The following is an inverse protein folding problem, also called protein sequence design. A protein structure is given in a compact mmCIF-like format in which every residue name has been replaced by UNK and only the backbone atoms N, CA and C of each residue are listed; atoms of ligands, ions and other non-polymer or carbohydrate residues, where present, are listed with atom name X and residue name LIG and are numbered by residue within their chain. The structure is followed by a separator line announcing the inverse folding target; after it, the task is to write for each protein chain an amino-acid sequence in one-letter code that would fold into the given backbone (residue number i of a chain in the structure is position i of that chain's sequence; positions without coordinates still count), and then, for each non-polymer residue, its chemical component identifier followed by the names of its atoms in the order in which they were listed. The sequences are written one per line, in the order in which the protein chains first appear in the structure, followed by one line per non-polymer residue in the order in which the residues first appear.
data_IF_708620115795
#
_entry.id   IF_708620115795
#
_cell.length_a   1.000
_cell.length_b   1.000
_cell.length_c   1.000
_cell.angle_alpha   90.00
_cell.angle_beta   90.00
_cell.angle_gamma   90.00
#
_symmetry.space_group_name_H-M   'P 1'
#
loop_
_entity.id
_entity.type
_entity.pdbx_description
1 polymer ?
#
# COMPACT_ATOMS: atom_id res chain seq x y z
N UNK A 1 -28.07 4.86 6.18
CA UNK A 1 -26.39 5.08 5.24
C UNK A 1 -25.98 4.06 4.20
N UNK A 2 -26.22 5.07 2.74
CA UNK A 2 -25.86 4.17 1.44
C UNK A 2 -24.48 3.47 1.15
N UNK A 3 -24.94 1.96 0.53
CA UNK A 3 -23.84 1.43 0.22
C UNK A 3 -22.68 2.04 -0.03
N UNK A 4 -22.70 2.43 -0.82
CA UNK A 4 -21.60 3.69 -1.74
C UNK A 4 -20.88 4.77 -0.76
N UNK A 5 -21.46 5.20 0.23
CA UNK A 5 -21.13 6.20 1.19
C UNK A 5 -20.20 5.00 2.51
N UNK A 6 -20.76 3.98 2.60
CA UNK A 6 -19.60 2.94 3.36
C UNK A 6 -18.54 2.36 2.48
N UNK A 7 -18.75 2.72 1.73
CA UNK A 7 -17.45 1.52 0.41
C UNK A 7 -16.16 3.01 0.74
N UNK A 8 -17.00 4.41 0.07
CA UNK A 8 -15.87 5.56 0.40
C UNK A 8 -15.18 5.74 1.98
N UNK A 9 -16.00 5.71 2.66
CA UNK A 9 -15.20 5.46 4.37
C UNK A 9 -13.88 4.50 4.39
N UNK A 10 -14.53 3.02 4.07
CA UNK A 10 -13.65 2.36 4.14
C UNK A 10 -12.44 2.45 3.23
N UNK A 11 -12.83 2.70 1.96
CA UNK A 11 -11.94 2.81 1.14
C UNK A 11 -10.61 4.16 1.48
N UNK A 12 -11.22 5.34 2.17
CA UNK A 12 -10.22 6.22 2.60
C UNK A 12 -9.89 5.86 3.69
N UNK A 13 -9.83 5.30 4.38
CA UNK A 13 -8.82 4.87 5.82
C UNK A 13 -8.35 3.69 5.13
N UNK A 14 -8.42 3.02 4.13
CA UNK A 14 -7.54 1.98 3.94
C UNK A 14 -6.76 3.05 3.05
N UNK A 15 -6.62 3.49 1.99
CA UNK A 15 -5.89 4.69 1.54
C UNK A 15 -4.80 5.60 2.53
N UNK A 16 -5.33 6.03 3.48
CA UNK A 16 -4.77 7.05 4.87
C UNK A 16 -3.77 5.95 5.05
N UNK A 17 -4.52 4.95 5.63
CA UNK A 17 -3.63 3.86 6.14
C UNK A 17 -2.24 3.67 5.66
N UNK A 18 -2.38 3.22 4.18
CA UNK A 18 -1.15 2.75 3.50
C UNK A 18 -0.52 3.98 3.27
N UNK A 19 -0.81 5.02 2.58
CA UNK A 19 0.27 6.34 2.94
C UNK A 19 0.90 6.47 3.91
N UNK A 20 0.21 6.30 5.48
CA UNK A 20 0.71 6.71 6.89
C UNK A 20 1.96 5.65 7.04
N UNK A 21 1.48 3.98 6.67
CA UNK A 21 2.42 3.52 6.61
C UNK A 21 3.89 3.83 5.98
N UNK A 22 3.45 4.30 4.54
CA UNK A 22 4.89 4.50 3.92
C UNK A 22 5.69 5.29 4.21
N UNK A 23 5.15 6.24 4.82
CA UNK A 23 5.39 7.78 5.55
C UNK A 23 5.94 7.44 6.66
N UNK A 24 5.80 6.93 7.51
CA UNK A 24 5.83 6.70 9.09
C UNK A 24 6.95 5.73 9.21
N UNK A 25 7.14 4.68 8.10
CA UNK A 25 7.54 3.38 8.17
C UNK A 25 9.30 3.45 8.33
N UNK A 26 10.03 4.82 7.90
CA UNK A 26 11.20 4.59 8.29
C UNK A 26 11.58 5.11 9.59
N UNK A 27 10.30 5.73 10.54
CA UNK A 27 11.00 5.42 12.40
C UNK A 27 10.42 4.39 12.41
N UNK A 28 12.18 3.62 13.07
CA UNK A 28 12.26 2.39 14.03
C UNK A 28 11.77 2.97 15.61
N UNK A 29 11.20 1.85 16.13
CA UNK A 29 11.03 1.88 17.52
C UNK A 29 10.99 1.03 18.17
N UNK A 30 11.36 1.12 20.23
CA UNK A 30 11.31 -0.56 20.58
C UNK A 30 10.42 -0.39 21.18
N UNK A 31 9.60 -1.43 21.30
CA UNK A 31 8.81 -1.60 21.94
C UNK A 31 8.59 -3.40 22.68
N UNK A 32 8.52 -3.17 24.10
CA UNK A 32 9.28 -4.77 25.28
C UNK A 32 9.94 -4.94 24.48
N UNK A 33 11.23 -4.51 24.13
CA UNK A 33 12.68 -5.05 23.55
C UNK A 33 12.49 -5.46 22.53
N UNK A 34 11.65 -5.63 21.31
CA UNK A 34 11.33 -5.71 20.17
C UNK A 34 11.89 -4.47 19.55
N UNK A 35 12.23 -4.35 18.39
CA UNK A 35 12.77 -3.23 17.46
C UNK A 35 11.87 -3.24 16.08
N UNK A 36 11.06 -2.29 16.15
CA UNK A 36 10.04 -2.90 14.92
C UNK A 36 10.05 -0.83 14.27
N UNK A 37 9.17 -1.07 12.59
CA UNK A 37 9.12 0.18 12.21
C UNK A 37 7.53 0.39 12.89
N UNK A 38 7.51 1.85 13.11
CA UNK A 38 6.04 2.61 13.65
C UNK A 38 5.23 2.32 12.24
N UNK A 39 5.36 1.95 11.11
CA UNK A 39 4.45 2.09 10.59
C UNK A 39 3.40 0.11 10.65
N UNK A 40 4.08 -0.72 11.63
CA UNK A 40 3.29 -1.39 11.85
C UNK A 40 1.88 -1.40 12.37
N UNK A 41 1.68 -0.29 13.30
CA UNK A 41 0.42 0.10 13.46
C UNK A 41 -0.48 0.79 12.55
N UNK A 42 -0.11 0.70 11.23
CA UNK A 42 -0.95 1.07 9.84
C UNK A 42 -1.47 -0.40 9.56
N UNK A 43 -0.64 -1.24 9.67
CA UNK A 43 -0.95 -3.10 8.52
C UNK A 43 -2.20 -3.32 9.00
N UNK A 44 -1.95 -3.62 10.40
CA UNK A 44 -4.28 -4.28 10.99
C UNK A 44 -5.05 -3.46 9.93
N UNK A 45 -4.72 -2.23 10.36
CA UNK A 45 -6.01 -1.30 9.94
C UNK A 45 -6.21 -1.84 8.38
N UNK A 46 -5.36 -1.40 7.72
CA UNK A 46 -5.40 -1.76 6.41
C UNK A 46 -5.59 -3.17 5.88
N UNK A 47 -5.39 -3.81 6.13
CA UNK A 47 -5.68 -5.83 6.39
C UNK A 47 -7.33 -5.57 6.46
N UNK A 48 -7.54 -5.28 7.90
CA UNK A 48 -9.20 -5.14 8.19
C UNK A 48 -9.92 -4.53 7.35
N UNK A 49 -9.40 -3.62 6.89
CA UNK A 49 -10.50 -2.51 5.46
C UNK A 49 -10.43 -3.51 4.58
N UNK A 50 -9.33 -4.08 3.97
CA UNK A 50 -9.36 -4.20 2.60
C UNK A 50 -10.45 -5.91 2.27
N UNK A 51 -9.97 -6.40 3.82
CA UNK A 51 -10.68 -7.64 3.81
C UNK A 51 -12.32 -7.83 3.80
N UNK A 52 -13.08 -6.21 4.82
CA UNK A 52 -14.30 -5.75 4.54
C UNK A 52 -14.69 -5.28 3.22
N UNK A 53 -13.72 -4.60 2.78
CA UNK A 53 -14.09 -4.52 1.07
C UNK A 53 -14.66 -6.12 0.63
N UNK A 54 -13.71 -6.56 0.25
CA UNK A 54 -13.47 -7.71 -0.30
C UNK A 54 -14.45 -8.83 0.18
N UNK A 55 -14.93 -9.12 1.45
CA UNK A 55 -16.19 -9.83 2.24
C UNK A 55 -17.76 -8.93 1.66
N UNK A 56 -17.32 -7.75 1.93
CA UNK A 56 -19.27 -7.43 1.47
C UNK A 56 -19.13 -6.59 0.35
N UNK A 57 -18.41 -6.33 -0.57
CA UNK A 57 -18.40 -5.68 -1.74
C UNK A 57 -17.86 -6.46 -3.15
N UNK A 58 -16.87 -7.61 -2.93
CA UNK A 58 -16.28 -8.90 -3.94
C UNK A 58 -14.72 -7.83 -3.93
N UNK A 59 -14.24 -9.27 -4.11
CA UNK A 59 -12.40 -8.99 -4.40
C UNK A 59 -11.90 -8.02 -5.89
N UNK A 60 -13.40 -8.37 -6.82
CA UNK A 60 -13.06 -6.80 -7.83
C UNK A 60 -12.86 -5.39 -7.15
N UNK A 61 -13.99 -5.00 -6.31
CA UNK A 61 -14.24 -3.87 -5.14
C UNK A 61 -12.84 -3.55 -4.78
N UNK A 62 -12.22 -4.55 -3.72
CA UNK A 62 -11.20 -4.87 -3.37
C UNK A 62 -10.01 -4.01 -3.95
N UNK A 63 -10.00 -4.94 -5.25
CA UNK A 63 -8.92 -4.79 -5.88
C UNK A 63 -8.75 -3.44 -6.31
N UNK A 64 -10.12 -2.79 -7.06
CA UNK A 64 -9.92 -1.46 -6.96
C UNK A 64 -9.66 0.04 -6.42
N UNK A 65 -9.46 -0.50 -4.94
CA UNK A 65 -9.36 0.16 -4.09
C UNK A 65 -7.83 0.44 -3.70
N UNK A 66 -7.41 -0.76 -3.75
CA UNK A 66 -5.52 -1.20 -4.05
C UNK A 66 -5.13 -0.14 -4.88
N UNK A 67 -5.63 -0.38 -6.03
CA UNK A 67 -5.18 0.21 -7.42
C UNK A 67 -5.64 1.99 -7.05
N UNK A 68 -6.59 2.43 -6.67
CA UNK A 68 -6.74 3.48 -6.43
C UNK A 68 -5.62 3.96 -5.07
N UNK A 69 -5.67 3.40 -4.15
CA UNK A 69 -4.55 3.39 -2.78
C UNK A 69 -2.97 3.66 -4.22
N UNK A 70 -2.60 2.70 -4.39
CA UNK A 70 -1.40 2.66 -5.38
C UNK A 70 -1.06 4.11 -6.44
N UNK A 71 -2.03 4.70 -7.05
CA UNK A 71 -2.32 6.01 -7.82
C UNK A 71 -1.86 7.16 -6.52
N UNK A 72 -3.23 7.18 -5.59
CA UNK A 72 -2.33 7.91 -4.27
C UNK A 72 -1.20 7.86 -4.21
N UNK A 73 -0.71 6.84 -3.48
CA UNK A 73 0.44 6.52 -3.10
C UNK A 73 1.85 7.30 -4.33
N UNK A 74 1.68 7.27 -5.40
CA UNK A 74 2.21 7.50 -6.56
C UNK A 74 2.05 9.22 -6.58
N UNK A 75 1.22 9.80 -6.58
CA UNK A 75 0.67 11.46 -5.90
C UNK A 75 1.44 12.04 -4.58
N UNK A 76 1.57 11.15 -3.85
CA UNK A 76 2.33 11.27 -2.23
C UNK A 76 3.50 10.97 -2.99
N UNK A 77 4.40 10.40 -3.61
CA UNK A 77 5.38 10.35 -4.08
C UNK A 77 5.78 11.44 -4.38
N UNK A 78 5.11 11.79 -5.53
CA UNK A 78 5.65 13.37 -5.96
C UNK A 78 5.71 14.22 -5.64
N UNK A 79 4.55 14.55 -4.48
CA UNK A 79 4.69 15.65 -3.97
C UNK A 79 5.57 15.87 -2.55
N UNK A 80 6.26 15.06 -1.79
CA UNK A 80 7.11 14.53 -0.89
C UNK A 80 8.73 15.19 -2.27
N UNK A 81 8.52 14.56 -3.00
CA UNK A 81 9.80 14.50 -4.10
C UNK A 81 9.95 15.83 -4.68
N UNK A 82 8.57 16.86 -4.61
CA UNK A 82 8.85 18.12 -4.68
C UNK A 82 8.89 18.86 -3.74
N UNK A 83 8.82 18.31 -2.43
CA UNK A 83 9.05 19.18 -1.34
C UNK A 83 10.47 19.55 -0.43
N UNK A 84 11.36 18.44 -1.04
CA UNK A 84 12.45 18.22 -0.96
C UNK A 84 13.52 18.75 -1.94
N UNK A 85 12.99 19.00 -3.17
CA UNK A 85 14.08 19.11 -3.70
C UNK A 85 14.09 20.62 -4.15
N UNK A 86 12.70 21.67 -3.66
CA UNK A 86 13.02 22.87 -4.01
C UNK A 86 13.89 23.50 -2.37
N UNK A 87 14.15 24.59 -2.81
CA UNK A 87 15.08 25.57 -1.93
C UNK A 87 14.37 25.72 -0.85
N UNK A 88 14.56 26.30 0.48
CA UNK A 88 14.31 26.35 1.62
C UNK A 88 13.85 27.80 1.38
N UNK A 89 12.95 28.65 1.89
CA UNK A 89 12.96 30.15 2.29
C UNK A 89 14.18 30.36 3.38
N UNK A 90 14.79 31.58 3.32
CA UNK A 90 15.15 32.33 4.25
C UNK A 90 15.22 31.86 5.91
N UNK A 91 13.92 32.07 6.14
CA UNK A 91 13.51 32.05 7.40
C UNK A 91 13.83 30.54 8.28
N UNK A 92 13.38 29.24 7.43
CA UNK A 92 13.21 28.07 7.18
C UNK A 92 14.89 27.40 7.45
N UNK A 93 14.95 27.08 8.88
CA UNK A 93 16.23 27.24 9.62
C UNK A 93 16.24 24.98 9.74
N UNK A 94 15.50 24.38 9.41
CA UNK A 94 14.96 22.93 9.95
C UNK A 94 15.22 22.11 8.65
N UNK A 95 15.69 22.94 6.99
CA UNK A 95 15.75 22.15 5.96
C UNK A 95 16.68 20.82 6.25
N UNK A 96 17.60 20.58 6.40
CA UNK A 96 18.29 19.05 6.70
C UNK A 96 17.68 18.60 7.33
N UNK A 97 17.06 18.47 8.85
CA UNK A 97 16.62 17.59 9.25
C UNK A 97 15.57 17.09 8.16
N UNK A 98 14.58 18.43 7.58
CA UNK A 98 13.02 17.80 7.41
C UNK A 98 13.66 16.93 5.40
N UNK A 99 14.87 17.34 4.52
CA UNK A 99 15.04 16.43 3.74
C UNK A 99 15.18 15.41 3.71
N UNK A 100 16.44 15.19 5.02
CA UNK A 100 16.88 13.77 5.82
C UNK A 100 15.90 12.71 6.04
N UNK A 101 14.40 13.13 7.00
CA UNK A 101 13.32 12.55 7.38
C UNK A 101 12.55 11.98 5.70
N UNK A 102 12.02 12.98 5.10
CA UNK A 102 11.05 12.84 3.69
C UNK A 102 12.18 11.85 2.71
N UNK A 103 13.52 11.77 2.65
CA UNK A 103 14.15 11.00 2.00
C UNK A 103 14.23 9.75 2.22
N UNK A 104 14.10 9.76 3.67
CA UNK A 104 13.61 7.83 4.38
C UNK A 104 12.25 7.21 3.66
N UNK A 105 11.22 8.65 3.83
CA UNK A 105 9.88 7.96 3.56
C UNK A 105 9.83 7.88 1.88
N UNK A 106 10.45 8.95 0.87
CA UNK A 106 10.27 8.98 -0.09
C UNK A 106 10.64 7.42 -0.94
N UNK A 107 12.11 6.85 -0.46
CA UNK A 107 12.95 5.42 -0.42
C UNK A 107 11.55 4.56 -0.04
N UNK A 108 11.66 4.52 0.96
CA UNK A 108 9.72 3.21 1.42
C UNK A 108 9.04 3.60 0.03
N UNK A 109 8.65 4.65 0.36
CA UNK A 109 7.48 4.34 -1.02
C UNK A 109 7.62 4.13 -2.62
N UNK A 110 9.03 4.46 -3.02
CA UNK A 110 9.39 4.02 -4.36
C UNK A 110 9.59 2.12 -3.66
N UNK A 111 9.91 1.60 -2.80
CA UNK A 111 10.66 0.39 -2.75
C UNK A 111 8.97 0.05 -2.40
N UNK A 112 7.81 0.02 -2.25
CA UNK A 112 6.37 -0.13 -1.62
C UNK A 112 6.09 -0.59 -3.02
N UNK A 113 5.58 0.81 -4.07
CA UNK A 113 5.49 1.10 -5.33
C UNK A 113 5.99 -0.10 -6.31
N UNK A 114 7.56 -0.35 -6.39
CA UNK A 114 8.01 -1.17 -6.96
C UNK A 114 7.67 -2.85 -6.77
N UNK A 115 7.88 -2.92 -5.32
CA UNK A 115 7.27 -4.20 -4.83
C UNK A 115 5.71 -4.46 -4.88
N UNK A 116 5.08 -3.55 -4.97
CA UNK A 116 3.19 -4.10 -5.53
C UNK A 116 3.53 -4.33 -7.49
N UNK A 117 4.52 -3.74 -8.28
CA UNK A 117 4.20 -3.80 -9.55
C UNK A 117 4.59 -5.30 -9.67
N UNK A 118 5.98 -5.47 -8.98
CA UNK A 118 6.21 -7.24 -9.27
C UNK A 118 5.42 -8.07 -8.59
N UNK A 119 4.77 -7.67 -7.49
CA UNK A 119 3.48 -8.55 -6.93
C UNK A 119 2.27 -8.61 -8.43
N UNK A 120 2.47 -7.81 -8.31
CA UNK A 120 0.67 -7.95 -9.09
C UNK A 120 1.48 -8.53 -10.43
N UNK A 121 2.25 -8.33 -11.76
CA UNK A 121 3.29 -9.31 -12.12
C UNK A 121 3.05 -10.73 -12.11
N UNK A 122 3.78 -11.21 -10.61
CA UNK A 122 3.56 -12.48 -10.04
C UNK A 122 2.04 -13.06 -10.23
N UNK A 123 0.97 -12.13 -9.59
CA UNK A 123 -0.11 -12.81 -9.75
C UNK A 123 -0.91 -13.21 -11.01
N UNK A 124 -0.34 -12.37 -11.99
CA UNK A 124 -0.96 -12.48 -13.61
C UNK A 124 -0.38 -13.75 -14.00
N UNK A 125 0.98 -13.84 -14.13
CA UNK A 125 1.84 -15.05 -14.30
C UNK A 125 1.40 -16.39 -13.40
N UNK A 126 1.19 -16.18 -12.69
CA UNK A 126 0.89 -18.08 -11.68
C UNK A 126 -0.35 -17.68 -12.24
N UNK A 127 -1.09 -16.47 -12.09
CA UNK A 127 -2.45 -17.27 -12.88
C UNK A 127 -3.05 -17.94 -14.12
N UNK A 128 -1.94 -17.10 -15.35
CA UNK A 128 -1.80 -18.14 -16.33
C UNK A 128 -1.17 -19.41 -16.40
N UNK A 129 -0.08 -19.26 -15.86
CA UNK A 129 0.50 -20.86 -15.71
C UNK A 129 -0.42 -21.33 -15.25
N UNK A 130 -1.23 -21.83 -14.14
CA UNK A 130 -2.33 -22.37 -13.47
C UNK A 130 -3.20 -22.50 -15.03
N UNK A 131 -3.94 -21.48 -15.07
CA UNK A 131 -4.53 -21.48 -16.24
C UNK A 131 -4.19 -22.47 -17.55
N UNK A 132 -3.12 -22.58 -17.85
CA UNK A 132 -2.39 -23.16 -19.12
C UNK A 132 -2.04 -25.12 -18.26
N UNK A 133 -1.84 -24.96 -17.54
CA UNK A 133 -1.25 -26.20 -16.45
C UNK A 133 -3.01 -27.38 -16.54
N UNK A 134 -3.90 -26.53 -16.14
CA UNK A 134 -5.09 -26.73 -16.02
C UNK A 134 -6.12 -26.85 -17.20
N UNK A 135 -6.00 -26.78 -18.27
CA UNK A 135 -6.90 -26.49 -19.15
C UNK A 135 -7.99 -26.38 -19.20
N UNK A 136 -7.98 -25.52 -18.13
CA UNK A 136 -10.01 -24.58 -17.86
C UNK A 136 -10.46 -25.52 -16.83
N UNK A 137 -10.27 -26.78 -16.92
CA UNK A 137 -10.98 -27.31 -16.27
C UNK A 137 -11.77 -27.53 -14.35
N UNK A 138 -10.94 -26.99 -13.69
CA UNK A 138 -10.77 -26.95 -12.50
C UNK A 138 -10.37 -25.37 -11.95
N UNK A 139 -11.72 -24.17 -11.79
CA UNK A 139 -11.90 -22.92 -11.05
C UNK A 139 -11.27 -22.95 -9.97
N UNK A 140 -11.65 -23.66 -8.99
CA UNK A 140 -11.37 -24.08 -7.60
C UNK A 140 -10.16 -23.46 -7.11
N UNK A 141 -8.62 -24.51 -7.80
CA UNK A 141 -7.76 -24.99 -7.62
C UNK A 141 -7.07 -23.49 -8.06
N UNK A 142 -7.40 -22.99 -8.94
CA UNK A 142 -6.86 -21.51 -9.26
C UNK A 142 -7.07 -20.43 -8.18
N UNK A 143 -8.34 -20.75 -7.32
CA UNK A 143 -8.36 -19.41 -6.43
C UNK A 143 -7.57 -19.52 -5.44
N UNK A 144 -7.84 -21.10 -4.87
CA UNK A 144 -6.55 -21.04 -3.59
C UNK A 144 -5.17 -21.48 -4.18
N UNK A 145 -4.64 -21.93 -4.85
CA UNK A 145 -3.28 -21.71 -5.22
C UNK A 145 -2.49 -20.76 -5.39
N UNK A 146 -3.26 -19.40 -6.46
CA UNK A 146 -2.94 -18.17 -6.38
C UNK A 146 -2.22 -17.45 -4.74
N UNK A 147 -3.36 -17.92 -3.92
CA UNK A 147 -2.43 -16.97 -2.67
C UNK A 147 -1.55 -17.79 -1.38
N UNK A 148 -1.61 -18.95 -2.24
CA UNK A 148 -0.04 -19.85 -1.27
C UNK A 148 0.93 -19.64 -1.84
N UNK A 149 1.02 -18.87 -3.07
CA UNK A 149 2.53 -18.92 -3.34
C UNK A 149 2.81 -17.14 -3.73
#
# INVERSE_FOLDING_TARGET
MNQHFKLTILSSIFIAGLISANLLGAKVTTIFGITMSVAIFSYPLTFLMTDVIAEVYGRKKAQQVVYAAFIAQILVLFLTWISIVLPPATRYTTNDAYVTVFQGSLRMIIASLVAFIFAQAHDIWAFEWWKKKTHGKYLWIRNNASTIV
#
